data_IF_314757823601
#
_entry.id   IF_314757823601
#
_cell.length_a   1.000
_cell.length_b   1.000
_cell.length_c   1.000
_cell.angle_alpha   90.00
_cell.angle_beta   90.00
_cell.angle_gamma   90.00
#
_symmetry.space_group_name_H-M   'P 1'
#
loop_
_entity.id
_entity.type
_entity.pdbx_description
1 polymer ?
#
# COMPACT_ATOMS: atom_id res chain seq x y z
N UNK A 1 -31.04 9.77 -3.20
CA UNK A 1 -31.52 9.32 -2.07
C UNK A 1 -31.68 8.21 -1.49
N UNK A 2 -31.15 7.34 -1.09
CA UNK A 2 -31.34 5.75 -0.46
C UNK A 2 -32.19 6.16 0.72
N UNK A 3 -33.19 4.92 0.80
CA UNK A 3 -34.06 5.24 2.27
C UNK A 3 -33.38 4.13 3.13
N UNK A 4 -32.68 5.18 3.88
CA UNK A 4 -31.70 4.78 4.96
C UNK A 4 -32.55 3.03 5.29
N UNK A 5 -33.63 3.11 5.68
CA UNK A 5 -34.27 2.17 6.03
C UNK A 5 -34.33 0.45 5.73
N UNK A 6 -34.72 0.90 4.62
CA UNK A 6 -34.72 -0.01 3.73
C UNK A 6 -33.48 -0.70 3.13
N UNK A 7 -32.35 -0.28 3.18
CA UNK A 7 -31.17 -0.55 2.80
C UNK A 7 -30.66 -0.89 3.99
N UNK A 8 -30.82 -1.23 5.56
CA UNK A 8 -30.87 -1.76 6.88
C UNK A 8 -31.07 -3.14 6.69
N UNK A 9 -32.24 -3.25 5.77
CA UNK A 9 -33.46 -4.26 5.94
C UNK A 9 -32.44 -5.40 4.86
N UNK A 10 -31.50 -4.99 3.54
CA UNK A 10 -31.06 -5.52 2.36
C UNK A 10 -30.41 -6.76 2.97
N UNK A 11 -30.67 -7.82 2.23
CA UNK A 11 -29.32 -8.70 2.80
C UNK A 11 -28.44 -8.32 1.77
N UNK A 12 -27.00 -8.83 2.42
CA UNK A 12 -25.84 -8.14 2.42
C UNK A 12 -25.73 -9.08 1.55
N UNK A 13 -25.71 -9.04 0.15
CA UNK A 13 -25.62 -10.06 -1.17
C UNK A 13 -25.17 -9.36 -2.45
N UNK A 14 -24.19 -9.25 -3.47
CA UNK A 14 -23.76 -8.89 -4.55
C UNK A 14 -25.50 -9.17 -5.39
N UNK A 15 -25.59 -7.78 -6.23
CA UNK A 15 -26.69 -8.39 -7.29
C UNK A 15 -26.50 -9.22 -8.30
N UNK A 16 -25.30 -9.83 -8.53
CA UNK A 16 -25.64 -11.09 -9.55
C UNK A 16 -25.83 -12.49 -8.30
N UNK A 17 -25.16 -12.36 -7.41
CA UNK A 17 -26.18 -13.72 -6.81
C UNK A 17 -27.45 -13.33 -6.09
N UNK A 18 -27.85 -11.87 -6.24
CA UNK A 18 -29.20 -12.05 -5.60
C UNK A 18 -30.63 -11.74 -6.81
N UNK A 19 -29.94 -11.52 -8.03
CA UNK A 19 -30.50 -11.32 -9.15
C UNK A 19 -30.35 -11.63 -10.41
N UNK A 20 -28.90 -11.71 -10.76
CA UNK A 20 -28.67 -12.05 -12.27
C UNK A 20 -28.89 -13.67 -12.10
N UNK A 21 -28.29 -14.48 -11.20
CA UNK A 21 -27.93 -15.34 -11.31
C UNK A 21 -29.97 -16.35 -10.81
N UNK A 22 -30.64 -15.84 -10.59
CA UNK A 22 -32.18 -16.11 -10.40
C UNK A 22 -33.16 -15.90 -11.49
N UNK A 23 -32.61 -14.56 -12.11
CA UNK A 23 -34.11 -14.01 -13.38
C UNK A 23 -33.48 -15.05 -14.53
N UNK A 24 -34.67 -14.93 -15.33
CA UNK A 24 -34.39 -15.76 -16.51
C UNK A 24 -35.02 -15.03 -17.94
N UNK A 25 -35.38 -13.62 -17.30
CA UNK A 25 -36.09 -12.57 -18.00
C UNK A 25 -34.28 -11.76 -17.99
N UNK A 26 -33.16 -12.14 -18.65
CA UNK A 26 -32.25 -11.39 -18.79
C UNK A 26 -32.20 -10.86 -20.65
N UNK A 27 -31.54 -9.90 -21.19
CA UNK A 27 -31.22 -9.56 -22.32
C UNK A 27 -29.58 -8.95 -22.31
N UNK A 28 -28.68 -9.90 -22.67
CA UNK A 28 -27.30 -9.52 -23.12
C UNK A 28 -27.17 -9.27 -24.27
N UNK A 29 -26.48 -8.04 -24.18
CA UNK A 29 -25.94 -7.34 -25.84
C UNK A 29 -24.12 -7.27 -25.78
N UNK A 30 -23.57 -8.22 -26.49
CA UNK A 30 -22.53 -8.56 -26.65
C UNK A 30 -22.03 -7.05 -27.17
N UNK A 31 -20.80 -6.50 -26.31
CA UNK A 31 -19.99 -5.28 -26.45
C UNK A 31 -18.56 -5.75 -27.09
N UNK A 32 -18.05 -5.29 -28.02
CA UNK A 32 -16.50 -5.59 -28.73
C UNK A 32 -15.79 -4.41 -28.37
N UNK A 33 -15.85 -4.10 -27.03
CA UNK A 33 -15.19 -2.98 -26.39
C UNK A 33 -13.69 -3.55 -25.18
N UNK A 34 -12.46 -2.96 -25.57
CA UNK A 34 -11.74 -3.96 -24.08
C UNK A 34 -12.66 -3.20 -22.62
N UNK A 35 -12.72 -4.16 -22.19
CA UNK A 35 -13.59 -3.99 -20.46
C UNK A 35 -12.55 -5.07 -19.78
N UNK A 36 -12.88 -4.65 -18.56
CA UNK A 36 -11.92 -5.02 -17.47
C UNK A 36 -13.08 -4.52 -15.86
N UNK A 37 -12.95 -5.56 -15.19
CA UNK A 37 -14.15 -4.79 -13.66
C UNK A 37 -12.44 -4.15 -12.85
N UNK A 38 -11.20 -4.30 -13.34
CA UNK A 38 -10.15 -4.13 -12.54
C UNK A 38 -9.94 -4.44 -10.96
N UNK A 39 -11.22 -5.40 -10.52
CA UNK A 39 -11.10 -6.06 -9.32
C UNK A 39 -9.93 -6.91 -8.76
N UNK A 40 -8.70 -7.22 -9.33
CA UNK A 40 -7.66 -7.87 -9.58
C UNK A 40 -6.42 -6.74 -9.71
N UNK A 41 -4.96 -6.79 -9.18
CA UNK A 41 -3.36 -6.35 -9.49
C UNK A 41 -3.16 -6.90 -10.89
N UNK A 42 -3.79 -8.34 -11.05
CA UNK A 42 -3.33 -9.21 -12.51
C UNK A 42 -4.66 -8.20 -13.83
N UNK A 43 -5.20 -7.83 -13.48
CA UNK A 43 -6.10 -7.06 -14.40
C UNK A 43 -5.70 -5.48 -14.45
N UNK A 44 -4.89 -5.10 -13.19
CA UNK A 44 -4.56 -3.54 -13.55
C UNK A 44 -3.49 -3.55 -14.43
N UNK A 45 -2.29 -4.54 -13.90
CA UNK A 45 -1.31 -4.78 -14.83
C UNK A 45 -1.42 -5.46 -15.88
N UNK A 46 -2.42 -5.94 -16.14
CA UNK A 46 -2.63 -6.25 -17.84
C UNK A 46 -3.74 -4.60 -18.47
N UNK A 47 -3.84 -4.07 -17.69
CA UNK A 47 -4.36 -2.87 -18.74
C UNK A 47 -3.42 -1.91 -18.88
N UNK A 48 -2.82 -1.46 -17.59
CA UNK A 48 -1.73 -0.62 -18.31
C UNK A 48 -0.12 -1.61 -18.66
N UNK A 49 -0.01 -3.21 -18.52
CA UNK A 49 0.88 -3.71 -19.58
C UNK A 49 0.96 -3.57 -20.75
N UNK A 50 -0.17 -2.98 -21.91
CA UNK A 50 -0.16 -3.02 -23.25
C UNK A 50 1.35 -2.01 -23.75
N UNK A 51 1.57 -1.14 -22.72
CA UNK A 51 3.06 -0.64 -22.61
C UNK A 51 4.29 -1.12 -21.74
N UNK A 52 4.70 -2.93 -21.94
CA UNK A 52 5.57 -3.26 -21.17
C UNK A 52 6.72 -2.72 -21.11
N UNK A 53 7.51 -1.75 -22.44
CA UNK A 53 8.69 -1.58 -21.93
C UNK A 53 8.83 -0.12 -21.26
N UNK A 54 8.02 0.39 -20.88
CA UNK A 54 7.92 1.51 -19.94
C UNK A 54 7.61 1.05 -18.66
N UNK A 55 7.28 -0.10 -18.20
CA UNK A 55 7.29 -0.10 -16.39
C UNK A 55 8.17 -1.20 -16.06
N UNK A 56 9.07 -1.87 -16.89
CA UNK A 56 10.46 -1.70 -16.57
C UNK A 56 11.64 -1.58 -16.93
N UNK A 57 11.55 0.31 -17.61
CA UNK A 57 12.59 1.01 -17.24
C UNK A 57 13.29 0.12 -15.76
N UNK A 58 14.90 0.63 -15.80
CA UNK A 58 15.74 -0.21 -14.74
C UNK A 58 15.03 0.84 -13.32
N UNK A 59 14.99 -0.12 -12.93
CA UNK A 59 13.72 0.94 -11.08
C UNK A 59 15.15 1.38 -10.54
N UNK A 60 15.11 2.58 -10.28
CA UNK A 60 16.27 3.07 -9.88
C UNK A 60 16.27 2.15 -7.94
N UNK A 61 16.76 1.48 -7.68
CA UNK A 61 16.91 0.79 -6.16
C UNK A 61 17.89 2.17 -5.54
N UNK A 62 17.00 2.72 -4.34
CA UNK A 62 18.00 3.58 -3.34
C UNK A 62 18.05 2.72 -2.13
N UNK A 63 19.42 2.79 -2.08
CA UNK A 63 19.79 1.97 -0.64
C UNK A 63 19.85 2.96 0.37
N UNK A 64 19.58 1.98 1.54
CA UNK A 64 19.60 3.16 2.60
C UNK A 64 20.34 1.88 3.63
N UNK A 65 21.04 2.43 4.73
CA UNK A 65 21.42 1.43 5.89
C UNK A 65 20.58 0.13 6.47
N UNK A 66 19.53 0.97 6.45
CA UNK A 66 18.04 -0.04 6.88
C UNK A 66 18.28 -1.80 5.71
N UNK A 67 18.43 -1.36 4.51
CA UNK A 67 17.98 -1.94 3.35
C UNK A 67 18.24 -1.08 2.14
N UNK A 68 16.42 -1.24 1.35
CA UNK A 68 16.41 -0.62 0.09
C UNK A 68 15.03 -0.34 -0.60
N UNK A 69 14.97 0.61 -1.07
CA UNK A 69 13.37 0.66 -1.58
C UNK A 69 13.85 0.90 -3.38
N UNK A 70 12.56 1.43 -4.20
CA UNK A 70 12.39 1.21 -5.31
C UNK A 70 10.91 1.86 -5.47
N UNK A 71 10.95 2.44 -6.01
CA UNK A 71 9.38 3.92 -6.48
C UNK A 71 8.60 3.06 -7.33
N UNK A 72 7.91 1.96 -7.31
CA UNK A 72 7.03 1.64 -7.87
C UNK A 72 6.18 2.42 -9.34
N UNK A 73 5.45 3.48 -8.67
CA UNK A 73 4.71 3.80 -9.43
C UNK A 73 4.67 5.43 -8.89
N UNK A 74 4.74 6.53 -9.14
CA UNK A 74 4.92 7.96 -8.94
C UNK A 74 3.49 8.69 -9.36
N UNK A 75 2.36 9.10 -8.66
CA UNK A 75 0.83 10.02 -9.24
C UNK A 75 1.05 11.48 -9.08
N UNK A 76 0.23 11.79 -9.26
CA UNK A 76 -0.21 13.09 -8.94
C UNK A 76 -0.04 13.41 -7.66
N UNK A 77 -0.77 12.63 -6.61
CA UNK A 77 -0.80 13.10 -4.93
C UNK A 77 -0.70 11.67 -4.21
N UNK A 78 0.09 10.57 -4.95
CA UNK A 78 0.78 9.14 -4.03
C UNK A 78 1.60 8.73 -5.25
N UNK A 79 2.45 7.76 -3.97
CA UNK A 79 3.92 7.49 -4.46
C UNK A 79 3.38 5.59 -3.94
N UNK A 80 3.61 5.02 -4.72
CA UNK A 80 3.80 3.57 -4.53
C UNK A 80 5.71 3.05 -4.21
N UNK A 81 5.58 2.67 -3.51
CA UNK A 81 7.36 1.75 -2.92
C UNK A 81 7.51 0.08 -2.97
N UNK A 82 8.02 -0.36 -3.28
CA UNK A 82 8.38 -1.18 -2.43
C UNK A 82 9.80 -1.56 -1.46
N UNK A 83 9.22 -1.79 -0.20
CA UNK A 83 10.23 -1.40 0.76
C UNK A 83 11.26 -2.94 1.30
N UNK A 84 12.45 -2.85 0.91
CA UNK A 84 12.92 -3.81 1.60
C UNK A 84 13.47 -3.76 2.71
N UNK A 85 13.68 -4.31 3.57
CA UNK A 85 14.18 -4.50 4.90
C UNK A 85 14.92 -5.34 5.20
N UNK A 86 16.36 -5.11 5.29
CA UNK A 86 17.64 -6.60 5.54
C UNK A 86 17.10 -6.67 6.86
N UNK A 87 17.76 -8.42 7.21
CA UNK A 87 17.54 -8.71 8.63
C UNK A 87 18.28 -7.93 9.79
N UNK A 88 17.48 -7.72 10.51
CA UNK A 88 18.10 -6.61 11.76
C UNK A 88 18.19 -5.31 11.28
N UNK A 89 17.54 -4.78 10.44
CA UNK A 89 17.35 -3.77 9.58
C UNK A 89 16.27 -2.87 10.29
N UNK A 90 16.45 -1.62 10.31
CA UNK A 90 15.10 -0.81 11.82
C UNK A 90 15.41 0.53 11.08
N UNK A 91 14.19 1.17 10.43
CA UNK A 91 14.03 2.49 9.97
C UNK A 91 13.89 3.32 11.16
N UNK A 92 14.28 4.52 10.85
CA UNK A 92 14.07 5.83 11.57
C UNK A 92 12.93 5.40 12.62
N UNK A 93 12.76 6.01 14.11
CA UNK A 93 10.92 6.41 14.03
C UNK A 93 11.08 8.08 13.75
N UNK A 94 9.99 8.00 12.94
CA UNK A 94 9.45 9.54 12.53
C UNK A 94 8.28 9.40 12.38
N UNK A 95 7.85 10.25 12.11
CA UNK A 95 6.70 11.22 11.30
C UNK A 95 6.20 12.31 10.19
N UNK A 96 5.02 12.17 9.55
CA UNK A 96 4.93 13.08 8.37
C UNK A 96 3.56 13.86 8.31
N UNK A 97 4.23 15.20 7.96
CA UNK A 97 3.11 16.32 8.09
C UNK A 97 2.22 16.52 6.73
N UNK A 98 2.50 16.06 5.40
CA UNK A 98 1.66 16.06 4.62
C UNK A 98 1.24 14.68 3.91
N UNK A 99 1.22 13.39 4.23
CA UNK A 99 1.06 12.43 4.14
C UNK A 99 0.71 11.52 5.06
N UNK A 100 0.02 10.84 4.40
CA UNK A 100 -0.69 9.22 4.89
C UNK A 100 0.19 8.25 4.64
N UNK A 101 0.30 6.99 4.96
CA UNK A 101 0.75 5.67 4.44
C UNK A 101 -0.38 4.48 4.72
N UNK A 102 -0.08 3.46 3.98
CA UNK A 102 -0.84 2.12 4.07
C UNK A 102 0.19 1.35 3.58
N UNK A 103 0.45 0.32 4.48
CA UNK A 103 1.42 -0.89 4.36
C UNK A 103 0.59 -2.08 3.93
N UNK A 104 1.22 -2.85 3.10
CA UNK A 104 0.73 -4.39 3.14
C UNK A 104 2.11 -4.91 3.21
N UNK A 105 2.34 -6.39 3.96
CA UNK A 105 3.29 -6.61 4.05
C UNK A 105 3.11 -8.18 2.90
N UNK A 106 4.49 -8.04 2.28
CA UNK A 106 4.36 -9.05 0.84
C UNK A 106 5.43 -10.16 1.50
N UNK A 107 6.25 -10.48 2.47
CA UNK A 107 7.34 -10.98 2.65
C UNK A 107 7.08 -10.81 3.78
N UNK A 108 8.20 -11.82 4.59
CA UNK A 108 8.75 -12.32 6.16
C UNK A 108 7.46 -11.67 7.32
N UNK A 109 8.10 -10.98 8.40
CA UNK A 109 7.28 -10.88 9.76
C UNK A 109 8.02 -9.19 10.23
N UNK A 110 7.70 -7.98 9.94
CA UNK A 110 8.00 -6.98 10.43
C UNK A 110 7.77 -6.65 11.99
N UNK A 111 7.83 -5.95 12.80
CA UNK A 111 7.78 -5.18 13.77
C UNK A 111 7.54 -3.70 13.50
N UNK A 112 6.55 -3.34 13.66
CA UNK A 112 5.59 -2.35 13.46
C UNK A 112 5.58 -1.52 14.69
N UNK A 113 5.76 -0.27 14.75
CA UNK A 113 5.62 0.87 16.05
C UNK A 113 4.61 1.88 15.17
N UNK A 114 3.71 1.77 16.00
CA UNK A 114 2.38 3.03 15.23
C UNK A 114 2.71 3.70 16.90
N UNK A 115 2.54 5.25 16.77
CA UNK A 115 2.55 5.93 18.26
C UNK A 115 2.91 4.86 19.30
N UNK A 116 2.42 4.58 20.30
CA UNK A 116 2.39 3.91 21.56
C UNK A 116 2.81 2.58 21.44
N UNK A 117 2.03 1.86 19.73
CA UNK A 117 1.71 0.68 19.87
C UNK A 117 2.76 -0.39 19.21
N UNK A 118 3.08 -1.40 19.42
CA UNK A 118 4.05 -2.39 18.62
C UNK A 118 3.07 -3.88 18.06
N UNK A 119 3.27 -4.34 16.77
CA UNK A 119 2.47 -5.06 16.27
C UNK A 119 3.42 -5.81 15.31
N UNK A 120 3.94 -6.87 15.33
CA UNK A 120 4.50 -8.35 14.54
C UNK A 120 3.25 -8.28 13.64
N UNK A 121 3.67 -8.06 12.49
CA UNK A 121 2.70 -8.25 11.37
C UNK A 121 3.54 -9.31 10.30
N UNK A 122 2.25 -10.10 9.63
CA UNK A 122 2.61 -11.18 8.99
C UNK A 122 2.14 -10.99 7.34
N UNK A 123 2.44 -11.56 6.70
CA UNK A 123 2.12 -11.23 4.32
C UNK A 123 0.77 -11.47 4.47
N UNK A 124 0.47 -10.71 3.73
CA UNK A 124 -0.94 -10.31 3.67
C UNK A 124 -1.56 -9.19 4.10
N UNK A 125 -1.00 -8.97 5.74
CA UNK A 125 -1.49 -7.90 6.86
C UNK A 125 -1.02 -6.53 6.04
N UNK A 126 -1.92 -5.68 6.46
CA UNK A 126 -2.02 -4.36 5.99
C UNK A 126 -2.64 -3.73 7.64
N UNK A 127 -1.91 -2.11 7.04
CA UNK A 127 -1.91 -1.05 8.10
C UNK A 127 -1.78 0.48 7.68
N UNK A 128 -2.51 0.73 7.82
CA UNK A 128 -2.74 2.68 8.01
C UNK A 128 -2.33 2.82 9.09
N UNK A 129 -0.91 4.09 8.43
CA UNK A 129 -0.22 4.91 9.10
C UNK A 129 -1.18 6.26 8.81
N UNK A 130 -1.95 7.25 9.98
CA UNK A 130 -2.42 7.89 9.96
C UNK A 130 -1.38 9.41 9.44
N UNK A 131 -2.09 10.33 9.20
CA UNK A 131 -1.18 11.60 9.10
C UNK A 131 -0.37 11.90 10.33
N UNK A 132 0.63 12.64 10.33
CA UNK A 132 1.24 12.93 11.98
C UNK A 132 1.66 11.71 12.74
N UNK A 133 0.94 10.83 12.21
CA UNK A 133 1.31 9.23 13.10
C UNK A 133 2.86 8.69 13.27
N UNK A 134 2.98 8.61 14.36
CA UNK A 134 4.88 8.69 14.64
C UNK A 134 4.65 7.20 14.69
N UNK A 135 5.72 6.65 13.24
CA UNK A 135 5.84 5.09 12.93
C UNK A 135 7.40 4.51 12.73
N UNK A 136 7.77 3.38 12.85
CA UNK A 136 8.50 2.57 12.51
C UNK A 136 8.30 1.33 11.91
N UNK A 137 9.42 0.80 11.14
CA UNK A 137 9.60 -0.27 10.56
C UNK A 137 10.48 -0.93 10.96
N UNK A 138 10.40 -2.39 11.71
CA UNK A 138 12.50 -3.26 12.43
C UNK A 138 11.41 -4.90 11.99
N UNK A 139 13.29 -4.81 11.34
CA UNK A 139 13.10 -6.23 10.80
C UNK A 139 13.55 -7.12 12.07
N UNK A 140 13.33 -8.02 12.98
CA UNK A 140 13.80 -8.12 14.45
C UNK A 140 14.32 -9.70 13.79
N UNK A 141 14.16 -10.04 12.71
CA UNK A 141 14.57 -11.19 12.63
C UNK A 141 15.22 -12.04 11.42
N UNK A 142 15.98 -13.06 11.30
CA UNK A 142 17.10 -13.51 10.13
C UNK A 142 16.36 -13.44 8.69
N UNK A 143 15.35 -13.43 8.54
CA UNK A 143 14.70 -13.49 7.34
C UNK A 143 14.24 -12.06 6.34
N UNK A 144 14.49 -11.95 5.57
CA UNK A 144 14.24 -10.30 5.20
C UNK A 144 12.87 -10.24 5.12
N UNK A 145 12.53 -8.75 5.23
CA UNK A 145 10.90 -8.23 5.12
C UNK A 145 11.08 -7.58 3.91
N UNK A 146 9.72 -7.88 3.29
CA UNK A 146 9.15 -6.59 2.10
C UNK A 146 8.14 -6.17 2.39
N UNK A 147 7.73 -4.80 1.87
CA UNK A 147 6.30 -4.35 2.41
C UNK A 147 5.85 -3.50 1.15
N UNK A 148 4.53 -3.65 0.51
CA UNK A 148 4.54 -2.41 -0.51
C UNK A 148 4.07 -0.94 0.71
N UNK A 149 4.34 -0.43 0.07
CA UNK A 149 4.10 1.28 0.69
C UNK A 149 3.45 2.15 -0.07
N UNK A 150 2.33 2.32 0.25
CA UNK A 150 1.26 3.38 -0.66
C UNK A 150 1.55 4.82 0.07
N UNK A 151 2.32 5.41 -0.01
CA UNK A 151 1.84 7.19 -0.06
C UNK A 151 0.92 7.98 -0.56
N UNK A 152 -0.16 8.99 0.24
CA UNK A 152 -1.07 9.72 0.11
C UNK A 152 -1.31 11.00 0.55
N UNK A 153 -1.27 12.13 0.02
CA UNK A 153 -0.51 13.37 -0.10
C UNK A 153 -0.44 14.34 -0.40
N UNK A 154 0.30 15.25 -0.53
CA UNK A 154 0.60 17.10 -1.01
C UNK A 154 1.85 16.72 -1.17
N UNK A 155 2.97 16.27 -0.32
CA UNK A 155 3.97 16.00 0.05
C UNK A 155 4.99 14.95 -0.26
N UNK A 156 5.54 14.16 -1.07
CA UNK A 156 5.91 12.63 -0.93
C UNK A 156 7.56 12.90 -1.00
N UNK A 157 8.42 13.52 -1.02
CA UNK A 157 9.58 13.41 -0.39
C UNK A 157 10.05 13.83 0.42
N UNK A 158 11.37 13.20 0.65
CA UNK A 158 11.63 13.09 1.62
C UNK A 158 11.82 13.86 2.99
N UNK A 159 11.91 15.34 2.45
CA UNK A 159 11.80 16.08 3.14
C UNK A 159 10.67 16.34 4.21
N UNK A 160 9.69 15.85 3.64
CA UNK A 160 8.68 15.92 5.01
C UNK A 160 8.75 14.64 6.21
N UNK A 161 10.08 13.80 5.85
CA UNK A 161 10.02 13.09 7.24
C UNK A 161 10.81 13.60 8.25
N UNK A 162 10.07 13.88 9.64
CA UNK A 162 10.43 14.52 10.80
C UNK A 162 11.17 12.95 11.65
N UNK A 163 12.30 12.79 11.94
CA UNK A 163 13.04 11.52 12.33
C UNK A 163 12.82 12.08 14.14
N UNK A 164 12.66 10.98 14.87
CA UNK A 164 13.02 11.38 16.54
C UNK A 164 13.78 10.33 16.66
N UNK A 165 14.12 9.01 16.55
CA UNK A 165 14.93 8.44 16.72
C UNK A 165 15.63 7.74 15.60
N UNK A 166 17.13 7.57 15.43
CA UNK A 166 17.66 6.41 14.12
C UNK A 166 18.96 6.03 14.67
N UNK A 167 19.18 4.77 14.37
CA UNK A 167 20.12 3.72 14.76
C UNK A 167 21.44 4.45 13.84
N UNK A 168 21.33 5.12 12.58
CA UNK A 168 21.92 5.23 11.60
C UNK A 168 22.39 6.71 11.54
N UNK A 169 22.42 7.76 12.84
CA UNK A 169 22.92 8.84 12.76
C UNK A 169 22.31 10.18 12.18
N UNK A 170 21.15 9.68 11.78
CA UNK A 170 20.81 10.45 10.58
C UNK A 170 20.08 11.77 11.17
N UNK A 171 19.64 11.44 12.36
CA UNK A 171 19.01 13.13 13.31
C UNK A 171 20.43 13.77 13.67
N UNK A 172 20.38 14.89 12.96
CA UNK A 172 21.24 16.07 13.38
C UNK A 172 20.67 16.62 14.99
N UNK A 173 21.52 16.30 15.94
CA UNK A 173 21.92 16.80 16.84
C UNK A 173 21.57 18.00 17.35
N UNK A 174 20.58 19.00 17.64
CA UNK A 174 20.72 20.25 18.12
C UNK A 174 21.24 20.81 18.88
#
# INVERSE_FOLDING_TARGET
YLNKQAFTKATAKSFDYAILEKTKDINAIKLDIPWSDLGSWKEICKMYGRNKRQYFKKKNVFHRPWGSYVNLFNGKEFLIKELYVKPRGILSLQKHHHRAEHWVVTHGKPKITLNNKNFIMKPDETIFIPLGSIHRIENPFKKPVKIIEAQIGSILKETDIVRFKDVYGRVKSK
#
